data_IF_492013062939
#
_entry.id   IF_492013062939
#
_cell.length_a   1.000
_cell.length_b   1.000
_cell.length_c   1.000
_cell.angle_alpha   90.00
_cell.angle_beta   90.00
_cell.angle_gamma   90.00
#
_symmetry.space_group_name_H-M   'P 1'
#
loop_
_entity.id
_entity.type
_entity.pdbx_description
1 polymer ?
#
# COMPACT_ATOMS: atom_id res chain seq x y z
N UNK A 1 29.81 -45.77 -26.91
CA UNK A 1 30.95 -44.58 -26.72
C UNK A 1 29.78 -43.60 -27.34
N UNK A 2 29.67 -42.16 -26.78
CA UNK A 2 29.25 -41.23 -27.27
C UNK A 2 30.12 -40.06 -28.39
N UNK A 3 30.25 -40.23 -29.61
CA UNK A 3 30.89 -39.63 -30.38
C UNK A 3 31.08 -38.37 -30.08
N UNK A 4 32.55 -38.02 -29.77
CA UNK A 4 33.00 -37.11 -28.96
C UNK A 4 33.27 -35.91 -30.29
N UNK A 5 32.95 -35.76 -31.07
CA UNK A 5 33.04 -35.10 -32.52
C UNK A 5 31.58 -34.30 -32.13
N UNK A 6 30.69 -34.47 -32.07
CA UNK A 6 29.22 -34.45 -31.51
C UNK A 6 29.24 -33.04 -30.35
N UNK A 7 29.97 -33.64 -29.35
CA UNK A 7 29.46 -33.21 -28.55
C UNK A 7 30.76 -31.13 -28.64
N UNK A 8 31.48 -31.79 -29.32
CA UNK A 8 32.32 -29.99 -29.91
C UNK A 8 31.49 -29.17 -30.90
N UNK A 9 31.06 -29.76 -31.82
CA UNK A 9 29.96 -29.19 -32.56
C UNK A 9 28.81 -28.56 -31.69
N UNK A 10 27.97 -28.93 -30.44
CA UNK A 10 27.14 -28.20 -29.85
C UNK A 10 27.20 -27.20 -29.45
N UNK A 11 28.52 -27.54 -28.60
CA UNK A 11 29.43 -26.01 -28.00
C UNK A 11 29.53 -24.59 -28.59
N UNK A 12 30.32 -24.76 -29.97
CA UNK A 12 30.17 -24.00 -30.96
C UNK A 12 29.30 -23.56 -31.67
N UNK A 13 27.90 -24.35 -31.71
CA UNK A 13 26.54 -23.40 -31.95
C UNK A 13 26.08 -22.59 -30.90
N UNK A 14 25.96 -23.08 -29.71
CA UNK A 14 25.88 -22.12 -28.25
C UNK A 14 26.43 -21.03 -28.21
N UNK A 15 27.96 -21.09 -28.03
CA UNK A 15 28.95 -19.93 -28.53
C UNK A 15 28.34 -19.05 -29.32
N UNK A 16 27.89 -19.44 -30.56
CA UNK A 16 27.34 -18.08 -31.51
C UNK A 16 26.22 -17.63 -31.74
N UNK A 17 25.36 -18.47 -30.78
CA UNK A 17 23.88 -17.91 -30.30
C UNK A 17 23.63 -16.81 -29.19
N UNK A 18 24.91 -17.07 -28.21
CA UNK A 18 25.42 -16.40 -27.17
C UNK A 18 25.73 -15.12 -27.81
N UNK A 19 26.61 -15.23 -28.76
CA UNK A 19 27.20 -13.66 -29.34
C UNK A 19 26.27 -13.19 -30.52
N UNK A 20 25.41 -13.79 -30.86
CA UNK A 20 24.42 -13.20 -32.00
C UNK A 20 23.31 -12.76 -30.92
N UNK A 21 22.96 -13.28 -30.01
CA UNK A 21 21.94 -12.61 -28.82
C UNK A 21 22.78 -11.26 -27.73
N UNK A 22 23.89 -11.56 -27.57
CA UNK A 22 24.06 -9.87 -27.45
C UNK A 22 23.85 -9.20 -28.12
N UNK A 23 24.65 -9.27 -29.59
CA UNK A 23 24.91 -8.42 -31.12
C UNK A 23 23.73 -7.44 -30.37
N UNK A 24 22.08 -8.19 -31.07
CA UNK A 24 20.87 -7.79 -31.11
C UNK A 24 20.63 -6.68 -29.86
N UNK A 25 20.70 -7.13 -28.56
CA UNK A 25 20.51 -6.58 -27.26
C UNK A 25 21.57 -5.27 -27.57
N UNK A 26 22.77 -5.41 -27.39
CA UNK A 26 23.26 -3.50 -28.36
C UNK A 26 22.69 -2.98 -29.46
N UNK A 27 22.35 -3.80 -30.41
CA UNK A 27 21.61 -2.96 -31.47
C UNK A 27 20.62 -2.39 -31.12
N UNK A 28 19.75 -3.10 -30.72
CA UNK A 28 18.11 -2.37 -29.96
C UNK A 28 18.75 -1.06 -28.30
N UNK A 29 19.50 -1.76 -28.06
CA UNK A 29 19.90 -0.51 -27.02
C UNK A 29 20.13 1.13 -27.83
N UNK A 30 21.10 0.87 -28.65
CA UNK A 30 21.39 2.20 -29.39
C UNK A 30 20.29 2.64 -30.34
N UNK A 31 19.03 1.80 -30.98
CA UNK A 31 18.06 2.72 -31.34
C UNK A 31 16.73 3.25 -30.57
N UNK A 32 17.02 2.78 -29.32
CA UNK A 32 16.25 3.28 -28.45
C UNK A 32 16.60 4.66 -27.60
N UNK A 33 17.84 4.98 -28.21
CA UNK A 33 18.83 6.60 -27.29
C UNK A 33 18.66 7.61 -28.12
N UNK A 34 18.12 7.51 -29.24
CA UNK A 34 18.07 8.21 -30.38
C UNK A 34 16.77 9.24 -30.31
N UNK A 35 16.12 8.99 -29.38
CA UNK A 35 14.80 10.72 -29.36
C UNK A 35 15.56 11.37 -28.95
N UNK A 36 15.04 12.77 -30.05
CA UNK A 36 15.73 14.09 -29.73
C UNK A 36 14.76 14.42 -28.75
N UNK A 37 15.67 15.29 -27.38
CA UNK A 37 14.90 16.15 -26.48
C UNK A 37 14.81 17.38 -27.05
N UNK A 38 13.05 17.42 -27.41
CA UNK A 38 12.52 18.70 -27.75
C UNK A 38 13.27 19.62 -26.83
N UNK A 39 14.18 20.90 -26.48
CA UNK A 39 14.25 21.57 -26.14
C UNK A 39 14.03 22.81 -26.71
N UNK A 40 13.05 23.36 -25.58
CA UNK A 40 12.98 25.34 -25.84
C UNK A 40 11.38 25.10 -25.46
N UNK A 41 11.50 25.47 -24.16
CA UNK A 41 9.46 26.12 -23.03
C UNK A 41 10.46 27.46 -23.13
N UNK A 42 9.96 28.50 -24.29
CA UNK A 42 10.71 29.71 -23.69
C UNK A 42 9.66 30.20 -22.05
N UNK A 43 10.25 30.30 -21.26
CA UNK A 43 9.54 31.16 -19.24
C UNK A 43 9.50 32.33 -20.54
N UNK A 44 8.53 33.05 -21.16
CA UNK A 44 8.37 34.70 -21.04
C UNK A 44 7.62 35.27 -19.28
N UNK A 45 8.63 35.64 -18.43
CA UNK A 45 7.87 36.49 -17.66
C UNK A 45 6.92 37.52 -18.04
N UNK A 46 5.75 37.20 -18.50
CA UNK A 46 4.45 38.25 -18.14
C UNK A 46 4.66 38.56 -17.16
N UNK A 47 4.60 40.00 -16.69
CA UNK A 47 4.61 40.71 -15.46
C UNK A 47 3.18 40.59 -15.27
N UNK A 48 2.67 40.81 -13.96
CA UNK A 48 1.75 41.64 -13.04
C UNK A 48 0.56 41.77 -13.53
N UNK A 49 -0.45 40.68 -13.96
CA UNK A 49 -2.10 41.72 -13.89
C UNK A 49 -2.43 41.77 -12.13
N UNK A 50 -2.75 42.80 -11.97
CA UNK A 50 -3.20 43.17 -10.93
C UNK A 50 -4.59 42.67 -10.90
N UNK A 51 -5.25 41.05 -10.51
CA UNK A 51 -6.33 40.49 -10.96
C UNK A 51 -6.90 40.34 -9.64
N UNK A 52 -7.68 41.36 -9.30
CA UNK A 52 -9.35 40.97 -8.52
C UNK A 52 -9.31 39.39 -8.00
N UNK A 53 -9.73 39.61 -6.71
CA UNK A 53 -9.54 38.59 -6.02
C UNK A 53 -10.86 37.22 -6.65
N UNK A 54 -9.98 36.78 -7.40
CA UNK A 54 -10.89 35.42 -8.44
C UNK A 54 -11.08 34.85 -7.38
N UNK A 55 -13.06 34.99 -6.96
CA UNK A 55 -13.52 33.74 -6.18
C UNK A 55 -13.10 32.48 -6.58
N UNK A 56 -12.67 32.06 -5.15
CA UNK A 56 -11.97 30.90 -5.30
C UNK A 56 -13.17 29.68 -5.37
N UNK A 57 -13.06 28.86 -6.77
CA UNK A 57 -14.18 28.29 -6.91
C UNK A 57 -13.84 26.76 -5.67
N UNK A 58 -15.68 26.76 -5.09
CA UNK A 58 -15.17 25.77 -4.17
C UNK A 58 -15.05 24.50 -4.52
N UNK A 59 -14.31 23.31 -4.10
CA UNK A 59 -14.16 21.70 -4.58
C UNK A 59 -15.19 21.43 -4.36
N UNK A 60 -14.78 20.00 -5.14
CA UNK A 60 -16.19 19.07 -5.45
C UNK A 60 -16.08 18.27 -3.66
N UNK A 61 -14.99 18.21 -2.67
CA UNK A 61 -14.92 17.87 -1.30
C UNK A 61 -15.79 19.08 -0.77
N UNK A 62 -15.83 20.53 -0.94
CA UNK A 62 -16.30 21.43 -0.07
C UNK A 62 -17.68 21.74 -0.30
N UNK A 63 -18.39 21.05 -1.44
CA UNK A 63 -19.62 21.12 -1.81
C UNK A 63 -20.48 20.03 -1.57
N UNK A 64 -19.73 18.99 -1.08
CA UNK A 64 -20.18 17.40 -0.64
C UNK A 64 -20.21 18.13 1.03
N UNK A 65 -19.01 18.52 1.46
CA UNK A 65 -19.90 18.73 2.74
C UNK A 65 -20.58 19.33 3.11
N UNK A 66 -20.63 20.92 2.70
CA UNK A 66 -21.85 21.71 2.86
C UNK A 66 -23.35 20.90 2.42
N UNK A 67 -23.14 20.07 1.24
CA UNK A 67 -24.60 19.47 1.11
C UNK A 67 -24.96 18.45 2.05
N UNK A 68 -23.81 17.67 2.93
CA UNK A 68 -23.89 16.86 4.33
C UNK A 68 -23.98 18.13 5.26
N UNK A 69 -24.13 19.14 4.99
CA UNK A 69 -24.14 20.10 6.40
C UNK A 69 -23.29 19.64 7.53
N UNK A 70 -22.09 19.32 7.18
CA UNK A 70 -20.80 19.30 7.89
C UNK A 70 -19.79 20.52 8.12
N UNK A 71 -19.74 20.99 9.27
CA UNK A 71 -18.51 22.11 9.69
C UNK A 71 -17.16 21.24 9.93
N UNK A 72 -16.08 21.82 9.12
CA UNK A 72 -15.19 21.00 9.24
C UNK A 72 -14.06 21.49 8.36
N UNK A 73 -12.99 22.12 9.45
CA UNK A 73 -11.88 22.29 9.05
C UNK A 73 -10.61 22.15 7.54
N UNK A 74 -10.95 21.95 6.50
CA UNK A 74 -10.81 21.35 5.11
C UNK A 74 -8.94 22.39 5.38
N UNK A 75 -9.07 23.48 6.28
CA UNK A 75 -7.87 24.30 6.12
C UNK A 75 -6.48 22.90 6.10
N UNK A 76 -6.63 21.91 7.08
CA UNK A 76 -5.97 20.90 7.38
C UNK A 76 -5.61 19.95 6.55
N UNK A 77 -6.30 20.23 5.24
CA UNK A 77 -6.34 19.14 3.77
C UNK A 77 -5.20 20.00 2.86
N UNK A 78 -5.39 21.55 3.56
CA UNK A 78 -4.63 22.63 2.15
C UNK A 78 -3.33 21.81 1.46
N UNK A 79 -2.80 21.61 2.66
CA UNK A 79 -1.52 20.88 2.12
C UNK A 79 -1.30 18.91 2.16
N UNK A 80 0.05 19.09 1.23
CA UNK A 80 -0.12 17.34 1.42
C UNK A 80 0.06 16.46 2.64
N UNK A 81 -0.34 15.61 3.00
CA UNK A 81 -0.12 14.58 3.86
C UNK A 81 1.10 14.64 4.82
N UNK A 82 1.25 14.43 5.46
CA UNK A 82 3.15 14.42 6.31
C UNK A 82 3.36 12.88 6.17
N UNK A 83 4.47 12.43 5.73
CA UNK A 83 4.52 11.21 5.23
C UNK A 83 5.70 10.37 6.62
N UNK A 84 6.00 9.46 7.38
CA UNK A 84 6.74 9.44 8.16
C UNK A 84 7.98 7.98 7.97
N UNK A 85 7.56 7.33 6.89
CA UNK A 85 8.41 5.97 6.72
C UNK A 85 8.17 5.48 5.85
N UNK A 86 8.77 5.24 4.77
CA UNK A 86 9.02 4.03 3.70
C UNK A 86 9.16 2.29 3.87
N UNK A 87 10.43 2.39 4.32
CA UNK A 87 11.40 1.06 4.13
C UNK A 87 12.37 0.74 5.68
N UNK A 88 11.73 0.31 6.53
CA UNK A 88 12.63 -1.24 6.92
C UNK A 88 12.55 -2.28 7.44
N UNK A 89 13.15 -3.18 6.52
CA UNK A 89 12.72 -4.56 6.47
C UNK A 89 13.32 -4.91 7.75
N UNK A 90 12.21 -5.46 8.31
CA UNK A 90 12.12 -6.06 9.77
C UNK A 90 11.87 -7.38 10.27
N UNK A 91 12.32 -8.46 10.45
CA UNK A 91 11.64 -9.75 11.00
C UNK A 91 11.42 -9.42 12.05
N UNK A 92 10.18 -9.76 12.65
CA UNK A 92 9.68 -10.58 13.74
C UNK A 92 9.65 -11.73 13.68
N UNK A 93 10.48 -12.34 15.35
CA UNK A 93 10.13 -14.00 16.22
C UNK A 93 9.50 -13.78 17.52
N UNK A 94 9.65 -14.78 18.03
CA UNK A 94 9.64 -15.28 19.39
C UNK A 94 11.10 -14.37 19.98
N UNK A 95 12.13 -14.25 19.55
CA UNK A 95 13.22 -13.79 20.44
C UNK A 95 12.88 -12.13 19.81
N UNK A 96 12.38 -11.60 19.05
CA UNK A 96 11.87 -10.29 18.75
C UNK A 96 10.67 -9.68 18.04
N UNK A 97 9.91 -10.18 19.24
CA UNK A 97 8.32 -10.05 18.83
C UNK A 97 8.03 -8.60 18.18
N UNK A 98 8.75 -7.62 18.01
CA UNK A 98 8.00 -6.20 18.06
C UNK A 98 8.74 -5.46 17.70
N UNK A 99 8.35 -5.08 16.56
CA UNK A 99 8.84 -3.26 15.56
C UNK A 99 7.82 -1.65 16.47
N UNK A 100 9.07 -0.97 16.98
CA UNK A 100 8.47 0.14 17.32
C UNK A 100 9.54 1.53 16.55
N UNK A 101 8.28 2.42 16.37
CA UNK A 101 8.67 3.46 15.39
C UNK A 101 7.84 4.56 15.97
N UNK A 102 8.09 6.18 15.67
CA UNK A 102 7.55 7.12 16.38
C UNK A 102 6.18 6.76 16.36
N UNK A 103 5.25 6.80 15.35
CA UNK A 103 4.22 6.41 15.13
C UNK A 103 3.17 5.27 15.38
N UNK A 104 4.04 4.09 15.48
CA UNK A 104 3.14 2.70 15.41
C UNK A 104 4.49 1.88 16.41
N UNK A 105 3.82 0.88 16.83
CA UNK A 105 4.30 0.20 17.41
C UNK A 105 4.15 -1.94 17.15
N UNK A 106 3.95 -2.09 16.24
CA UNK A 106 4.04 -3.52 16.03
C UNK A 106 4.26 -4.57 16.46
N UNK A 107 3.40 -5.87 16.75
CA UNK A 107 3.58 -6.76 17.78
C UNK A 107 3.23 -8.26 16.99
N UNK A 108 4.37 -9.37 17.25
CA UNK A 108 4.03 -10.41 16.44
C UNK A 108 3.13 -11.12 17.38
N UNK A 109 2.08 -11.84 17.58
CA UNK A 109 1.43 -12.44 18.87
C UNK A 109 1.17 -13.91 18.09
N UNK A 110 1.16 -15.33 18.75
CA UNK A 110 1.18 -16.29 18.12
C UNK A 110 0.86 -17.08 19.52
N UNK A 111 -0.33 -17.27 19.35
CA UNK A 111 -1.36 -17.40 20.21
C UNK A 111 -1.84 -19.51 19.65
N UNK A 112 -1.57 -20.19 20.29
CA UNK A 112 -2.47 -21.20 20.78
C UNK A 112 -3.94 -21.37 20.40
N UNK A 113 -4.31 -22.28 20.02
CA UNK A 113 -5.61 -22.45 19.83
C UNK A 113 -6.12 -23.98 20.60
N UNK A 114 -6.72 -24.10 21.02
CA UNK A 114 -7.30 -25.50 21.43
C UNK A 114 -8.65 -26.06 20.48
N UNK A 115 -8.57 -25.93 19.73
CA UNK A 115 -9.63 -26.40 18.43
C UNK A 115 -9.83 -28.17 18.38
N UNK A 116 -10.42 -28.86 18.05
CA UNK A 116 -10.57 -30.24 17.00
C UNK A 116 -10.10 -29.81 15.90
N UNK A 117 -8.79 -29.54 16.03
CA UNK A 117 -8.18 -29.20 14.27
C UNK A 117 -7.35 -30.84 14.20
N UNK A 118 -8.57 -32.13 13.14
CA UNK A 118 -7.97 -32.55 12.66
C UNK A 118 -7.17 -32.40 11.32
N UNK A 119 -6.42 -31.45 11.41
CA UNK A 119 -5.48 -30.70 10.26
C UNK A 119 -4.20 -29.72 11.44
N UNK A 120 -2.83 -29.87 10.72
CA UNK A 120 -1.88 -29.36 11.53
C UNK A 120 -2.26 -28.00 11.94
N UNK A 121 -2.73 -26.89 12.04
CA UNK A 121 -2.53 -25.52 12.11
C UNK A 121 -2.62 -25.18 13.57
N UNK A 122 -1.23 -25.79 14.51
CA UNK A 122 -1.93 -25.64 15.89
C UNK A 122 -2.14 -24.21 16.46
N UNK A 123 -1.22 -22.86 16.04
CA UNK A 123 -1.05 -21.97 16.18
C UNK A 123 -1.90 -20.29 15.66
N UNK A 124 -2.37 -19.71 15.94
CA UNK A 124 -3.23 -18.70 15.50
C UNK A 124 -2.32 -17.44 15.11
N UNK A 125 -1.29 -16.70 13.81
CA UNK A 125 -0.40 -15.75 14.19
C UNK A 125 -1.10 -14.68 13.92
N UNK A 126 -0.84 -13.98 14.53
CA UNK A 126 -1.46 -12.29 14.23
C UNK A 126 -0.47 -11.11 14.62
N UNK A 127 -0.76 -10.00 13.91
CA UNK A 127 -0.41 -8.74 14.20
C UNK A 127 -1.04 -7.71 14.96
N UNK A 128 -0.96 -7.31 16.05
CA UNK A 128 -1.18 -6.21 17.19
C UNK A 128 -0.42 -4.96 16.50
N UNK A 129 -1.31 -4.18 16.05
CA UNK A 129 -0.49 -2.78 15.29
C UNK A 129 -1.31 -1.48 16.20
N UNK A 130 -0.80 -0.76 16.67
CA UNK A 130 -0.83 -0.06 18.04
C UNK A 130 -0.32 1.73 17.29
N UNK A 131 -1.30 2.23 17.01
CA UNK A 131 -1.07 4.15 16.98
C UNK A 131 -0.73 4.71 18.17
N UNK A 132 0.87 4.77 18.04
CA UNK A 132 1.18 5.61 19.08
C UNK A 132 1.20 7.52 18.99
N UNK A 133 0.95 7.73 18.03
CA UNK A 133 0.52 9.05 17.42
C UNK A 133 -0.27 9.85 18.50
N UNK A 134 0.17 11.05 18.25
CA UNK A 134 -1.11 12.07 18.98
C UNK A 134 -2.45 12.37 18.19
N UNK A 135 -2.29 11.90 16.76
CA UNK A 135 -3.29 11.98 15.57
C UNK A 135 -3.61 10.80 15.01
N UNK A 136 -4.39 10.80 14.29
CA UNK A 136 -5.49 9.32 13.17
C UNK A 136 -4.26 9.41 12.43
N UNK A 137 -4.08 7.98 11.59
CA UNK A 137 -3.42 8.27 10.91
C UNK A 137 -3.93 6.67 9.88
N UNK A 138 -3.55 7.12 8.68
CA UNK A 138 -3.48 5.89 7.54
C UNK A 138 -2.28 5.42 7.56
N UNK A 139 -2.31 3.95 7.69
CA UNK A 139 -0.83 3.44 7.73
C UNK A 139 -1.08 1.74 6.78
N UNK A 140 0.08 1.25 6.28
CA UNK A 140 0.15 0.27 5.63
C UNK A 140 1.29 -0.78 5.85
N UNK A 141 1.10 -2.20 6.30
CA UNK A 141 1.92 -3.08 6.80
C UNK A 141 2.15 -3.83 5.52
N UNK A 142 3.43 -4.13 5.15
CA UNK A 142 3.18 -5.17 4.41
C UNK A 142 4.08 -6.23 4.96
N UNK A 143 3.67 -7.22 4.79
CA UNK A 143 4.28 -8.89 5.41
C UNK A 143 4.38 -10.11 4.15
N UNK A 144 5.62 -10.61 4.22
CA UNK A 144 5.80 -11.41 3.24
C UNK A 144 5.25 -12.32 3.60
N UNK A 145 4.72 -13.43 2.38
CA UNK A 145 4.64 -15.13 3.40
C UNK A 145 5.64 -16.04 3.23
N UNK A 146 5.91 -16.30 4.57
CA UNK A 146 7.10 -17.50 5.09
C UNK A 146 6.70 -18.44 5.02
N UNK A 147 7.19 -19.70 4.88
CA UNK A 147 7.01 -21.34 5.25
C UNK A 147 6.88 -21.25 6.97
N UNK A 148 6.93 -20.63 7.40
CA UNK A 148 6.53 -20.51 8.79
C UNK A 148 5.44 -20.51 9.00
N UNK A 149 4.49 -20.01 8.58
CA UNK A 149 2.96 -19.88 8.76
C UNK A 149 1.89 -19.89 7.29
N UNK A 150 0.87 -20.59 7.06
CA UNK A 150 0.35 -20.56 5.96
C UNK A 150 -1.32 -20.04 5.93
N UNK A 151 -1.88 -20.03 5.18
CA UNK A 151 -3.40 -19.37 5.00
C UNK A 151 -4.09 -20.04 5.80
N UNK A 152 -4.82 -20.06 6.79
CA UNK A 152 -5.44 -21.15 7.71
C UNK A 152 -6.41 -21.95 6.85
N UNK A 153 -6.67 -23.06 6.92
CA UNK A 153 -8.05 -23.53 5.78
C UNK A 153 -8.86 -23.55 6.71
N UNK A 154 -9.33 -24.15 7.96
CA UNK A 154 -10.56 -23.98 8.67
C UNK A 154 -11.03 -22.57 9.43
N UNK A 155 -10.63 -21.52 9.12
CA UNK A 155 -10.63 -20.26 10.17
C UNK A 155 -10.79 -19.24 9.32
N UNK A 156 -12.28 -19.00 8.79
CA UNK A 156 -13.25 -17.92 8.56
C UNK A 156 -12.83 -16.49 9.92
N UNK A 157 -11.37 -15.86 9.49
CA UNK A 157 -11.54 -14.97 10.99
C UNK A 157 -12.34 -13.81 10.79
N UNK A 158 -12.92 -13.63 11.75
CA UNK A 158 -14.62 -12.69 12.18
C UNK A 158 -13.49 -11.36 12.62
N UNK A 159 -12.40 -11.32 12.73
CA UNK A 159 -11.67 -9.94 13.47
C UNK A 159 -11.67 -8.93 11.76
N UNK A 160 -12.49 -7.69 12.38
CA UNK A 160 -12.63 -6.95 11.18
C UNK A 160 -12.21 -5.66 11.56
N UNK A 161 -11.05 -5.23 11.01
CA UNK A 161 -10.56 -3.80 11.48
C UNK A 161 -10.65 -2.77 10.14
N UNK A 162 -10.04 -1.75 9.85
CA UNK A 162 -10.20 -0.62 8.90
C UNK A 162 -8.55 -0.91 8.36
N UNK A 163 -8.48 -1.41 7.11
CA UNK A 163 -7.50 -2.31 6.53
C UNK A 163 -6.17 -1.28 6.74
N UNK A 164 -6.50 0.44 6.82
CA UNK A 164 -5.37 1.10 6.87
C UNK A 164 -5.72 2.32 7.30
N UNK A 165 -6.70 2.57 8.03
CA UNK A 165 -6.92 3.85 9.19
C UNK A 165 -6.78 3.50 10.37
N UNK A 166 -5.85 4.17 11.52
CA UNK A 166 -5.74 3.84 12.69
C UNK A 166 -6.24 5.21 13.61
N UNK A 167 -7.53 5.23 14.56
CA UNK A 167 -7.59 5.94 14.81
C UNK A 167 -6.50 6.33 16.59
N UNK A 168 -6.58 7.37 16.75
CA UNK A 168 -5.28 7.76 17.86
C UNK A 168 -5.87 7.09 18.75
N UNK A 169 -4.97 6.28 19.56
CA UNK A 169 -4.79 5.30 20.56
C UNK A 169 -5.31 3.94 20.03
N UNK A 170 -5.90 3.87 18.99
CA UNK A 170 -6.08 2.51 18.36
C UNK A 170 -4.92 1.43 18.39
N UNK A 171 -5.74 0.36 18.88
CA UNK A 171 -4.86 -0.89 18.42
C UNK A 171 -5.63 -1.66 17.71
N UNK A 172 -5.00 -2.37 16.49
CA UNK A 172 -6.00 -3.54 15.59
C UNK A 172 -5.28 -4.53 15.70
N UNK A 173 -5.50 -5.94 15.58
CA UNK A 173 -5.45 -7.32 15.84
C UNK A 173 -5.66 -7.84 14.12
N UNK A 174 -4.32 -7.67 13.63
CA UNK A 174 -4.37 -7.85 11.62
C UNK A 174 -4.39 -9.47 11.85
N UNK A 175 -4.65 -10.59 10.77
CA UNK A 175 -4.42 -11.81 10.97
C UNK A 175 -3.55 -11.94 9.96
N UNK A 176 -2.39 -12.98 10.08
CA UNK A 176 -1.20 -13.44 8.97
C UNK A 176 -1.66 -14.94 8.53
N UNK A 177 -2.16 -15.58 9.59
CA UNK A 177 -1.95 -17.27 9.25
C UNK A 177 -1.95 -18.09 10.08
N UNK A 178 -2.28 -19.27 9.72
CA UNK A 178 -1.66 -20.32 11.21
C UNK A 178 -0.60 -21.06 10.33
N UNK A 179 0.01 -21.44 11.93
CA UNK A 179 1.45 -22.36 12.16
C UNK A 179 1.34 -23.55 12.93
N UNK A 180 2.70 -24.20 12.48
CA UNK A 180 2.28 -25.68 12.97
C UNK A 180 3.26 -25.37 14.28
N UNK A 181 3.91 -24.48 14.65
CA UNK A 181 4.86 -24.43 16.13
C UNK A 181 5.07 -22.77 16.42
N UNK A 182 5.38 -22.62 17.50
CA UNK A 182 5.65 -21.32 18.25
C UNK A 182 6.69 -20.41 17.39
N UNK A 183 7.19 -21.39 16.90
CA UNK A 183 8.87 -20.97 16.27
C UNK A 183 8.14 -19.82 14.46
N UNK A 184 7.61 -19.27 15.00
CA UNK A 184 7.21 -18.30 13.53
C UNK A 184 8.49 -17.23 13.01
N UNK A 185 8.63 -16.74 11.99
CA UNK A 185 9.36 -15.46 11.85
C UNK A 185 8.57 -15.18 10.68
N UNK A 186 8.07 -13.51 11.32
CA UNK A 186 7.34 -12.69 9.90
C UNK A 186 8.14 -11.47 9.30
N UNK A 187 8.32 -11.66 8.15
CA UNK A 187 9.22 -10.49 7.46
C UNK A 187 8.35 -9.06 7.60
N UNK A 188 8.29 -8.18 7.54
CA UNK A 188 7.85 -6.64 7.26
C UNK A 188 8.56 -6.15 6.51
N UNK A 189 8.24 -6.67 5.45
CA UNK A 189 8.83 -5.62 4.08
C UNK A 189 9.23 -4.18 3.82
N UNK A 190 7.93 -3.76 4.37
CA UNK A 190 7.72 -2.47 4.47
C UNK A 190 6.53 -1.48 5.55
N UNK A 191 6.41 -0.52 6.37
CA UNK A 191 5.38 -0.32 6.67
C UNK A 191 5.40 1.17 6.02
N UNK A 192 4.24 2.23 6.00
CA UNK A 192 3.97 3.21 5.21
C UNK A 192 3.10 3.80 6.27
N UNK A 193 3.43 5.05 6.67
CA UNK A 193 2.02 6.18 7.37
C UNK A 193 2.23 7.44 7.07
N UNK A 194 1.13 8.12 7.40
CA UNK A 194 1.05 9.27 7.16
C UNK A 194 -0.06 9.97 8.26
N UNK A 195 0.19 10.99 8.65
CA UNK A 195 -0.36 11.43 9.57
C UNK A 195 -2.08 12.21 9.13
N UNK A 196 -2.99 12.01 9.77
CA UNK A 196 -4.30 12.05 9.27
C UNK A 196 -5.14 13.09 9.95
N UNK A 197 -5.63 14.06 10.01
CA UNK A 197 -6.24 15.45 10.25
C UNK A 197 -7.61 14.82 9.85
N UNK A 198 -8.67 15.17 11.29
CA UNK A 198 -10.37 14.85 11.01
C UNK A 198 -10.96 14.50 10.23
N UNK A 199 -10.65 15.61 9.25
CA UNK A 199 -11.00 15.59 7.68
C UNK A 199 -10.91 14.97 6.93
N UNK A 200 -9.22 14.54 6.99
CA UNK A 200 -8.60 13.13 6.18
C UNK A 200 -9.38 11.94 6.36
N UNK A 201 -9.36 11.41 7.93
CA UNK A 201 -10.43 10.59 8.55
C UNK A 201 -11.53 9.83 8.10
N UNK A 202 -12.44 11.30 8.14
CA UNK A 202 -13.77 11.23 7.50
C UNK A 202 -13.82 11.12 5.87
N UNK A 203 -12.90 11.80 5.05
CA UNK A 203 -12.66 11.40 3.83
C UNK A 203 -12.64 9.74 3.13
N UNK A 204 -11.16 9.19 4.20
CA UNK A 204 -11.26 7.99 3.97
C UNK A 204 -11.52 7.06 4.50
N UNK A 205 -12.33 7.28 5.24
CA UNK A 205 -13.01 6.24 6.10
C UNK A 205 -14.26 6.08 4.64
N UNK A 206 -14.69 6.75 3.94
CA UNK A 206 -15.49 6.39 2.78
C UNK A 206 -14.97 4.91 2.05
N UNK A 207 -13.65 5.09 1.85
CA UNK A 207 -12.92 4.06 1.03
C UNK A 207 -13.55 2.23 1.65
N UNK A 208 -14.39 1.81 1.01
CA UNK A 208 -15.15 0.60 0.92
C UNK A 208 -13.66 -0.81 0.47
N UNK A 209 -13.33 0.00 -0.14
CA UNK A 209 -12.50 -1.51 -0.63
C UNK A 209 -10.91 -1.31 -0.33
N UNK A 210 -10.02 -1.63 0.48
CA UNK A 210 -8.39 -1.56 0.95
C UNK A 210 -7.74 -1.74 -0.63
N UNK A 211 -6.75 -0.47 -0.18
CA UNK A 211 -5.91 -0.31 -1.50
C UNK A 211 -4.64 -0.48 -0.75
N UNK A 212 -3.69 -1.47 -2.37
CA UNK A 212 -2.17 -1.45 -1.50
C UNK A 212 -1.75 -2.87 -0.88
N UNK A 213 -3.10 -3.36 -0.13
CA UNK A 213 -3.31 -4.56 0.60
C UNK A 213 -3.07 -6.07 -0.20
N UNK A 214 -2.25 -7.22 0.24
CA UNK A 214 -2.76 -8.26 -0.46
C UNK A 214 -3.52 -8.98 -0.88
N UNK A 215 -4.07 -9.70 -1.41
CA UNK A 215 -5.20 -10.13 -1.42
C UNK A 215 -5.99 -11.34 0.00
N UNK A 216 -4.94 -11.89 0.16
CA UNK A 216 -5.51 -12.65 1.45
C UNK A 216 -5.87 -12.05 2.88
N UNK A 217 -5.57 -10.66 3.16
CA UNK A 217 -5.59 -9.34 4.28
C UNK A 217 -6.88 -8.70 3.53
N UNK A 218 -7.25 -8.81 2.57
CA UNK A 218 -8.61 -8.01 2.15
C UNK A 218 -9.80 -8.36 2.82
N UNK A 219 -9.79 -9.50 2.92
CA UNK A 219 -10.92 -10.12 3.26
C UNK A 219 -10.98 -9.77 4.73
N UNK A 220 -10.43 -9.27 5.76
CA UNK A 220 -10.30 -8.97 6.81
C UNK A 220 -10.65 -7.02 7.41
N UNK A 221 -10.92 -6.64 6.08
CA UNK A 221 -10.98 -5.34 5.84
C UNK A 221 -12.59 -4.89 6.22
N UNK A 222 -13.00 -4.23 7.30
CA UNK A 222 -14.12 -3.82 7.58
C UNK A 222 -14.23 -1.99 7.57
N UNK A 223 -14.60 -1.68 6.29
CA UNK A 223 -15.17 0.07 6.74
C UNK A 223 -15.68 0.39 7.63
N UNK A 224 -15.38 2.00 8.36
CA UNK A 224 -16.20 2.65 9.26
C UNK A 224 -18.18 2.35 8.64
N UNK A 225 -18.94 1.86 9.94
CA UNK A 225 -20.12 1.89 9.80
C UNK A 225 -20.88 2.98 9.66
N UNK A 226 -19.97 4.45 9.69
CA UNK A 226 -20.23 5.58 10.09
C UNK A 226 -19.88 6.90 9.14
N UNK A 227 -19.36 6.65 8.20
CA UNK A 227 -19.37 7.52 7.39
C UNK A 227 -20.74 8.57 6.77
N UNK A 228 -20.31 9.51 7.59
CA UNK A 228 -21.88 10.47 7.42
C UNK A 228 -21.55 10.82 5.95
N UNK A 229 -20.15 11.23 5.03
CA UNK A 229 -20.41 11.96 3.57
C UNK A 229 -21.09 10.55 2.85
N UNK A 230 -21.17 9.29 2.99
CA UNK A 230 -21.40 8.44 2.17
C UNK A 230 -20.44 7.46 1.62
N UNK A 231 -20.45 5.95 0.98
CA UNK A 231 -19.11 5.06 0.18
C UNK A 231 -18.62 6.19 -0.49
N UNK A 232 -17.33 5.79 -0.85
CA UNK A 232 -16.45 5.80 -2.21
C UNK A 232 -16.14 4.71 -2.74
N UNK A 233 -17.18 4.63 -4.14
CA UNK A 233 -17.02 3.58 -4.77
C UNK A 233 -15.57 3.83 -6.15
N UNK A 234 -14.30 3.05 -5.45
CA UNK A 234 -13.76 2.92 -6.20
C UNK A 234 -13.39 1.23 -7.06
N UNK A 235 -14.63 0.93 -6.52
CA UNK A 235 -14.22 -0.79 -7.45
C UNK A 235 -13.62 -0.63 -8.89
N UNK A 236 -14.12 0.01 -9.43
CA UNK A 236 -13.75 0.07 -10.75
C UNK A 236 -12.27 0.31 -11.30
N UNK A 237 -11.46 0.93 -10.31
CA UNK A 237 -10.28 1.31 -10.80
C UNK A 237 -9.28 0.57 -9.67
N UNK A 238 -9.94 -0.11 -9.00
CA UNK A 238 -8.79 -1.35 -7.77
C UNK A 238 -8.11 -2.23 -8.43
N UNK A 239 -7.80 -2.57 -9.59
CA UNK A 239 -6.98 -3.38 -10.52
C UNK A 239 -5.86 -2.74 -10.69
N UNK A 240 -6.07 -1.47 -11.27
CA UNK A 240 -5.47 0.04 -12.15
C UNK A 240 -4.69 0.37 -10.63
N UNK A 241 -5.31 0.93 -9.60
CA UNK A 241 -4.25 1.27 -8.59
C UNK A 241 -3.62 0.33 -7.78
N UNK A 242 -4.20 -0.40 -7.49
CA UNK A 242 -3.42 -1.93 -6.96
C UNK A 242 -2.26 -2.45 -7.55
N UNK A 243 -2.16 -2.42 -8.97
CA UNK A 243 -0.92 -2.12 -10.19
C UNK A 243 -0.21 -1.40 -9.87
N UNK A 244 -0.23 -0.20 -10.24
CA UNK A 244 0.69 1.31 -9.94
C UNK A 244 0.85 1.54 -7.96
N UNK A 245 0.28 0.82 -7.68
CA UNK A 245 1.07 0.50 -5.99
C UNK A 245 2.18 -0.10 -5.87
N UNK A 246 1.76 -1.73 -6.80
CA UNK A 246 2.93 -2.62 -6.43
C UNK A 246 3.94 -2.11 -7.44
N UNK A 247 4.29 -1.52 -8.17
CA UNK A 247 5.51 -0.78 -9.37
C UNK A 247 6.09 0.20 -8.63
N UNK A 248 4.79 1.12 -7.69
CA UNK A 248 5.54 1.82 -7.42
C UNK A 248 4.79 2.15 -5.60
N UNK A 249 5.78 1.40 -4.61
CA UNK A 249 5.26 1.69 -3.47
C UNK A 249 4.64 3.19 -2.91
N UNK A 250 5.37 4.41 -3.27
CA UNK A 250 5.29 5.47 -3.09
C UNK A 250 3.89 6.02 -3.56
N UNK A 251 3.01 5.23 -4.78
CA UNK A 251 2.09 5.64 -5.18
C UNK A 251 0.89 5.31 -4.24
N UNK A 252 1.16 4.77 -3.20
CA UNK A 252 0.00 4.44 -2.40
C UNK A 252 0.00 5.89 -1.12
N UNK A 253 1.06 6.99 -1.16
CA UNK A 253 0.99 7.57 -0.44
C UNK A 253 0.29 8.72 -1.42
N UNK A 254 0.86 9.14 -2.52
CA UNK A 254 -0.08 9.93 -3.61
C UNK A 254 -1.46 9.26 -3.66
N UNK A 255 -1.69 8.27 -3.59
CA UNK A 255 -3.18 7.53 -3.83
C UNK A 255 -4.49 7.85 -2.32
N UNK A 256 -3.34 7.73 -1.69
CA UNK A 256 -3.97 8.17 -0.22
C UNK A 256 -3.93 9.73 0.16
N UNK A 257 -3.43 9.88 -0.09
CA UNK A 257 -3.43 11.87 0.18
C UNK A 257 -4.15 12.59 -0.93
N UNK A 258 -4.20 11.93 -1.98
CA UNK A 258 -5.27 12.19 -3.27
C UNK A 258 -6.90 12.10 -2.53
N UNK A 259 -6.93 10.95 -1.82
CA UNK A 259 -8.32 10.55 -1.51
C UNK A 259 -9.13 11.36 -0.25
N UNK A 260 -7.76 11.77 0.31
CA UNK A 260 -8.25 12.37 1.73
C UNK A 260 -8.34 13.70 1.97
N UNK A 261 -8.00 14.20 0.14
CA UNK A 261 -8.30 15.92 0.19
C UNK A 261 -9.36 16.37 -1.35
N UNK A 262 -9.59 15.26 -1.87
CA UNK A 262 -10.55 15.16 -3.29
C UNK A 262 -12.06 13.99 -2.61
N UNK A 263 -13.06 14.23 -3.39
CA UNK A 263 -13.89 13.25 -3.10
C UNK A 263 -14.10 12.48 -4.43
N UNK A 264 -13.44 11.53 -3.97
CA UNK A 264 -13.42 10.13 -5.16
C UNK A 264 -14.25 9.60 -5.79
N UNK A 265 -16.02 10.26 -5.55
CA UNK A 265 -16.69 9.49 -5.77
C UNK A 265 -17.54 11.05 -7.47
N UNK A 266 -16.73 11.78 -7.49
CA UNK A 266 -16.78 12.93 -8.75
C UNK A 266 -14.97 13.11 -9.36
N UNK A 267 -14.25 13.27 -8.55
CA UNK A 267 -12.99 13.63 -9.10
C UNK A 267 -11.87 12.53 -9.66
N UNK A 268 -11.68 12.57 -11.06
CA UNK A 268 -10.61 11.60 -11.51
C UNK A 268 -9.31 11.60 -10.79
N UNK A 269 -8.99 10.13 -10.89
CA UNK A 269 -7.93 9.22 -10.09
C UNK A 269 -6.44 10.33 -11.43
N UNK A 270 -5.54 10.73 -10.44
CA UNK A 270 -4.14 10.86 -11.16
C UNK A 270 -3.65 10.07 -11.78
#
# INVERSE_FOLDING_TARGET
>A
MADTRTIMENKVYLLILVILSLALIVALSTHLSRRPISSSVSLMHTESNLLAPKEKKKTSLELLMEKRKMKMDLGSLAAPLKRHSARVPATLSAENSQLSTPQLLIRLNVTEKNYKMGQNDRFLVTLAIENRSSGHLVYRVLTEKTPSFVECISHSVKRTHHGFILKKGESVERFEGCAFSRKVNMKIIAFQVMELPEAGLLTLARIETPLGIPPRLEKTHKPFKTSVLGPCPIYADKARLNKRIANNPLAWFEIMDFFARNDCSQDALP
#
